data_IF_161604126113
#
_entry.id   IF_161604126113
#
_cell.length_a   1.000
_cell.length_b   1.000
_cell.length_c   1.000
_cell.angle_alpha   90.00
_cell.angle_beta   90.00
_cell.angle_gamma   90.00
#
_symmetry.space_group_name_H-M   'P 1'
#
loop_
_entity.id
_entity.type
_entity.pdbx_description
1 polymer ?
#
# COMPACT_ATOMS: atom_id res chain seq x y z
N UNK A 1 3.62 7.44 -13.13
CA UNK A 1 4.94 7.28 -11.86
C UNK A 1 6.26 7.98 -12.15
N UNK A 2 6.52 9.19 -11.69
CA UNK A 2 7.83 9.61 -12.12
C UNK A 2 8.99 8.93 -11.20
N UNK A 3 9.11 8.04 -10.64
CA UNK A 3 10.07 7.26 -9.89
C UNK A 3 11.69 6.30 -10.80
N UNK A 4 12.44 6.39 -10.44
CA UNK A 4 13.06 5.70 -11.09
C UNK A 4 12.95 4.40 -10.40
N UNK A 5 13.71 3.11 -10.52
CA UNK A 5 14.16 2.02 -10.04
C UNK A 5 14.45 1.93 -8.99
N UNK A 6 15.49 2.59 -8.77
CA UNK A 6 16.63 2.71 -7.24
C UNK A 6 15.28 3.71 -6.19
N UNK A 7 14.79 4.58 -6.96
CA UNK A 7 13.83 5.63 -5.73
C UNK A 7 12.66 4.71 -5.25
N UNK A 8 11.96 3.91 -6.25
CA UNK A 8 10.84 2.76 -5.83
C UNK A 8 11.92 1.85 -4.92
N UNK A 9 12.92 1.57 -5.30
CA UNK A 9 13.49 0.36 -3.81
C UNK A 9 13.65 0.81 -3.22
N UNK A 10 13.99 2.07 -3.26
CA UNK A 10 14.28 2.47 -1.36
C UNK A 10 12.77 3.12 -0.72
N UNK A 11 11.66 3.89 -1.56
CA UNK A 11 10.36 3.81 -0.81
C UNK A 11 9.82 1.91 -0.69
N UNK A 12 10.30 1.11 -1.08
CA UNK A 12 9.58 -0.14 -0.94
C UNK A 12 10.74 -0.85 0.15
N UNK A 13 11.76 -0.62 0.52
CA UNK A 13 12.85 -0.65 1.62
C UNK A 13 12.29 -0.17 3.06
N UNK A 14 11.26 1.08 3.05
CA UNK A 14 10.75 1.40 4.19
C UNK A 14 9.38 0.55 3.95
N UNK A 15 8.47 0.46 3.15
CA UNK A 15 7.65 -0.26 3.73
C UNK A 15 7.97 -1.48 4.18
N UNK A 16 9.11 -1.91 3.60
CA UNK A 16 9.28 -2.97 4.42
C UNK A 16 9.69 -2.97 5.91
N UNK A 17 10.17 -1.87 6.17
CA UNK A 17 10.55 -1.17 7.88
C UNK A 17 9.67 -1.66 8.71
N UNK A 18 8.06 -0.98 7.99
CA UNK A 18 6.78 -1.07 8.74
C UNK A 18 6.25 -2.61 8.73
N UNK A 19 6.77 -3.32 7.73
CA UNK A 19 6.16 -4.83 7.53
C UNK A 19 7.21 -5.32 8.94
N UNK A 20 8.28 -5.06 9.58
CA UNK A 20 9.72 -5.72 10.27
C UNK A 20 8.62 -5.76 11.64
N UNK A 21 7.91 -4.35 11.64
CA UNK A 21 7.14 -3.41 12.63
C UNK A 21 6.15 -4.35 13.22
N UNK A 22 5.50 -4.93 12.21
CA UNK A 22 3.96 -5.15 12.41
C UNK A 22 4.27 -6.62 12.85
N UNK A 23 5.61 -7.09 12.60
CA UNK A 23 5.93 -8.43 12.81
C UNK A 23 6.56 -8.68 14.34
N UNK A 24 7.08 -7.71 14.62
CA UNK A 24 7.54 -7.55 16.21
C UNK A 24 6.11 -7.56 17.07
N UNK A 25 5.10 -7.07 16.77
CA UNK A 25 4.25 -7.14 17.26
C UNK A 25 3.13 -8.47 17.27
N UNK A 26 3.44 -9.32 16.68
CA UNK A 26 2.68 -10.56 16.34
C UNK A 26 1.75 -10.74 15.14
N UNK A 27 1.89 -9.57 14.25
CA UNK A 27 0.90 -9.28 13.26
C UNK A 27 1.33 -9.94 12.13
N UNK A 28 0.63 -10.23 11.14
CA UNK A 28 1.35 -10.73 9.46
C UNK A 28 2.12 -9.33 9.36
N UNK A 29 2.91 -9.99 8.57
CA UNK A 29 4.22 -8.81 7.95
C UNK A 29 3.89 -7.88 6.76
N UNK A 30 3.01 -6.99 7.01
CA UNK A 30 3.09 -6.17 6.04
C UNK A 30 3.08 -4.71 6.12
N UNK A 31 3.58 -3.96 5.12
CA UNK A 31 3.90 -2.19 6.06
C UNK A 31 3.67 -1.45 4.21
N UNK A 32 3.17 -0.28 4.29
CA UNK A 32 2.98 0.56 3.79
C UNK A 32 3.52 1.50 3.77
N UNK A 33 4.14 2.47 2.78
CA UNK A 33 4.22 4.15 2.43
C UNK A 33 3.31 4.72 1.96
N UNK A 34 2.81 5.82 1.97
CA UNK A 34 2.74 6.76 0.48
C UNK A 34 3.27 7.92 0.46
N UNK A 35 3.91 7.91 -0.89
CA UNK A 35 4.70 9.34 -1.19
C UNK A 35 4.00 9.89 -2.04
N UNK A 36 4.69 11.49 -1.49
CA UNK A 36 4.07 12.52 -2.69
C UNK A 36 5.29 13.71 -2.54
N UNK A 37 5.59 13.68 -3.75
CA UNK A 37 6.69 14.61 -4.04
C UNK A 37 8.12 14.39 -3.89
N UNK A 38 8.45 13.06 -3.70
CA UNK A 38 9.44 12.47 -3.08
C UNK A 38 9.70 12.04 -1.52
N UNK A 39 8.77 12.52 -1.21
CA UNK A 39 8.62 12.54 0.68
C UNK A 39 7.73 11.50 0.93
N UNK A 40 7.60 10.90 2.13
CA UNK A 40 6.32 10.07 2.50
C UNK A 40 5.36 10.84 3.64
N UNK A 41 4.77 10.60 3.05
CA UNK A 41 3.43 11.78 4.35
C UNK A 41 2.72 10.68 4.81
N UNK A 42 3.00 9.23 4.70
CA UNK A 42 1.71 8.42 5.53
C UNK A 42 2.43 7.26 5.82
N UNK A 43 2.17 6.69 6.86
CA UNK A 43 3.31 4.80 7.04
C UNK A 43 2.10 4.32 7.79
N UNK A 44 2.28 2.79 8.01
CA UNK A 44 1.20 2.35 8.35
C UNK A 44 1.68 0.56 8.25
N UNK A 45 1.31 -0.38 9.10
CA UNK A 45 1.92 -2.00 9.17
C UNK A 45 0.82 -2.68 9.59
N UNK A 46 0.69 -3.67 9.31
CA UNK A 46 -0.85 -4.58 9.84
C UNK A 46 -0.92 -4.12 11.31
N UNK A 47 -2.04 -4.29 11.90
CA UNK A 47 -2.35 -4.04 13.18
C UNK A 47 -3.71 -4.48 13.94
N UNK A 48 -4.34 -5.29 12.98
CA UNK A 48 -5.32 -6.10 13.35
C UNK A 48 -5.75 -6.40 15.21
N UNK A 49 -4.92 -7.12 15.59
CA UNK A 49 -4.81 -7.55 16.78
C UNK A 49 -4.15 -6.52 17.83
N UNK A 50 -3.19 -5.28 17.42
CA UNK A 50 -2.41 -5.06 18.11
C UNK A 50 -3.46 -4.05 18.14
N UNK A 51 -4.27 -3.07 17.85
CA UNK A 51 -5.31 -1.85 18.03
C UNK A 51 -6.55 -3.09 18.16
N UNK A 52 -7.14 -4.04 17.95
CA UNK A 52 -8.40 -4.52 18.12
C UNK A 52 -9.34 -3.86 17.00
N UNK A 53 -8.71 -3.91 16.05
CA UNK A 53 -9.74 -3.28 14.78
C UNK A 53 -9.57 -4.57 13.14
N UNK A 54 -10.96 -4.95 13.10
CA UNK A 54 -10.41 -6.03 11.57
C UNK A 54 -10.03 -4.92 10.57
N UNK A 55 -10.00 -4.00 10.23
CA UNK A 55 -10.11 -3.68 8.92
C UNK A 55 -8.74 -2.32 9.08
N UNK A 56 -7.85 -2.97 10.52
CA UNK A 56 -6.10 -2.22 10.32
C UNK A 56 -5.15 -2.75 9.67
N UNK A 57 -5.42 -3.17 8.23
CA UNK A 57 -3.90 -3.58 7.69
C UNK A 57 -3.26 -1.89 7.06
N UNK A 58 -2.35 -2.64 6.55
CA UNK A 58 -1.06 -1.74 6.31
C UNK A 58 -1.41 -0.23 5.72
N UNK A 59 -2.43 -0.62 4.93
CA UNK A 59 -2.69 0.37 3.55
C UNK A 59 -3.73 1.50 4.07
N UNK A 60 -4.61 0.88 4.62
CA UNK A 60 -5.91 1.85 5.66
C UNK A 60 -4.80 2.79 6.87
N UNK A 61 -4.17 2.51 7.85
CA UNK A 61 -3.16 3.08 8.26
C UNK A 61 -2.60 4.03 8.00
N UNK A 62 -1.70 3.66 6.56
CA UNK A 62 -1.03 4.49 5.78
C UNK A 62 -1.93 5.80 5.04
N UNK A 63 -2.97 5.48 4.89
CA UNK A 63 -4.14 6.77 3.89
C UNK A 63 -4.71 7.19 5.18
N UNK A 64 -5.05 6.31 6.53
CA UNK A 64 -5.28 7.63 7.95
C UNK A 64 -4.41 8.55 8.28
N UNK A 65 -3.02 7.96 8.38
CA UNK A 65 -1.67 9.04 8.49
C UNK A 65 -1.46 9.53 7.56
N UNK A 66 -1.76 9.88 6.39
CA UNK A 66 -1.91 10.30 4.73
C UNK A 66 -2.85 11.67 5.04
N UNK A 67 -3.86 11.20 4.82
CA UNK A 67 -5.01 12.11 4.79
C UNK A 67 -4.78 12.92 6.30
N UNK A 68 -4.46 12.70 7.38
CA UNK A 68 -3.74 13.47 8.43
C UNK A 68 -2.71 15.01 8.17
N UNK A 69 -1.68 14.31 7.46
CA UNK A 69 -0.67 14.90 7.05
C UNK A 69 -0.75 15.80 6.10
N UNK A 70 -1.73 15.50 5.06
CA UNK A 70 -1.97 16.77 3.98
C UNK A 70 -3.43 17.51 4.39
N UNK A 71 -4.38 16.86 5.46
CA UNK A 71 -5.44 17.65 5.64
C UNK A 71 -6.53 17.32 4.84
N UNK A 72 -6.48 16.62 3.71
CA UNK A 72 -7.19 16.20 2.61
C UNK A 72 -7.39 14.56 2.73
N UNK A 73 -9.03 14.11 2.37
CA UNK A 73 -8.99 13.02 2.19
C UNK A 73 -8.39 13.02 0.21
N UNK A 74 -8.59 13.83 -0.47
CA UNK A 74 -8.11 13.20 -1.35
C UNK A 74 -6.56 13.28 -1.63
N UNK A 75 -5.52 12.56 -2.15
CA UNK A 75 -4.51 11.70 -2.34
C UNK A 75 -4.01 11.74 -3.48
N UNK A 76 -4.43 12.81 -4.50
CA UNK A 76 -4.26 12.72 -6.23
C UNK A 76 -2.99 12.70 -6.31
N UNK A 77 -2.18 13.60 -5.76
CA UNK A 77 -0.65 13.25 -6.32
C UNK A 77 0.33 12.35 -5.58
N UNK A 78 0.05 10.91 -5.12
CA UNK A 78 0.50 10.65 -4.51
C UNK A 78 0.29 9.12 -5.02
N UNK A 79 1.74 8.32 -4.35
CA UNK A 79 2.08 6.74 -4.66
C UNK A 79 2.52 6.27 -3.72
N UNK A 80 1.48 5.05 -3.54
CA UNK A 80 1.25 3.99 -2.63
C UNK A 80 1.98 3.12 -2.98
N UNK A 81 3.28 2.91 -2.04
CA UNK A 81 4.00 1.42 -1.95
C UNK A 81 3.60 0.60 -1.05
N UNK A 82 3.11 -0.92 -0.98
CA UNK A 82 2.71 -1.63 -0.16
C UNK A 82 3.63 -2.93 -0.55
N UNK A 83 3.89 -3.61 0.51
CA UNK A 83 4.85 -4.66 0.39
C UNK A 83 4.53 -6.27 -0.10
N UNK A 84 2.83 -6.39 -0.12
CA UNK A 84 1.68 -7.06 -0.48
C UNK A 84 0.87 -6.86 -1.50
N UNK A 85 0.38 -7.13 -2.52
CA UNK A 85 -0.62 -7.24 -3.01
C UNK A 85 -1.85 -6.32 -2.23
N UNK A 86 -2.44 -5.41 -2.59
CA UNK A 86 -3.90 -4.89 -1.82
C UNK A 86 -4.43 -6.39 -2.06
N UNK A 87 -5.59 -6.18 -0.81
CA UNK A 87 -6.81 -7.23 -0.66
C UNK A 87 -8.32 -6.13 -1.58
N UNK A 88 -9.05 -6.74 -1.80
CA UNK A 88 -10.24 -6.11 -1.91
C UNK A 88 -11.07 -4.95 -1.10
N UNK A 89 -10.93 -5.09 0.13
CA UNK A 89 -11.05 -3.95 0.82
C UNK A 89 -9.90 -2.55 0.80
N UNK A 90 -8.90 -3.02 0.78
CA UNK A 90 -7.61 -1.77 0.80
C UNK A 90 -8.03 -1.38 -1.03
N UNK A 91 -7.66 -2.23 -1.93
CA UNK A 91 -7.89 -1.69 -3.48
C UNK A 91 -9.53 -0.60 -3.36
N UNK A 92 -10.31 -1.26 -2.83
CA UNK A 92 -11.58 -0.23 -2.51
C UNK A 92 -11.52 1.15 -1.79
N UNK A 93 -10.60 1.35 -0.79
CA UNK A 93 -9.81 2.51 -0.10
C UNK A 93 -9.00 3.09 -0.69
N UNK A 94 -7.93 2.52 -1.09
CA UNK A 94 -6.67 3.12 -2.64
C UNK A 94 -7.86 3.62 -3.61
N UNK A 95 -8.77 3.23 -4.07
CA UNK A 95 -9.62 4.15 -5.07
C UNK A 95 -10.78 5.32 -4.29
N UNK A 96 -11.33 5.05 -2.94
CA UNK A 96 -11.76 6.15 -2.47
C UNK A 96 -10.98 7.02 -2.09
N UNK A 97 -9.89 6.83 -2.34
CA UNK A 97 -8.90 8.11 -1.54
C UNK A 97 -8.17 8.59 -2.70
N UNK A 98 -8.68 8.06 -3.83
CA UNK A 98 -8.24 8.88 -5.17
C UNK A 98 -6.32 9.20 -5.28
N UNK A 99 -6.11 7.62 -4.83
CA UNK A 99 -4.50 7.59 -5.10
C UNK A 99 -4.46 6.90 -6.44
N UNK A 100 -3.63 8.03 -7.63
CA UNK A 100 -3.37 7.73 -8.81
C UNK A 100 -2.53 6.35 -8.89
N UNK A 101 -1.05 6.22 -8.09
CA UNK A 101 -0.57 5.06 -8.38
C UNK A 101 -0.03 4.38 -7.54
N UNK A 102 0.12 2.78 -7.83
CA UNK A 102 0.11 2.00 -6.66
C UNK A 102 1.89 0.64 -7.03
N UNK A 103 2.09 0.65 -5.91
CA UNK A 103 3.44 -0.22 -6.51
C UNK A 103 3.68 -1.21 -5.27
N UNK A 104 3.41 -2.59 -6.01
CA UNK A 104 3.76 -3.60 -4.67
C UNK A 104 4.43 -4.40 -5.02
N UNK A 105 5.23 -5.18 -3.55
CA UNK A 105 6.66 -5.68 -4.15
C UNK A 105 5.76 -7.63 -4.67
N UNK A 106 5.03 -8.45 -3.58
CA UNK A 106 4.83 -9.62 -3.60
C UNK A 106 3.75 -9.83 -3.90
N UNK A 107 3.08 -10.68 -4.94
CA UNK A 107 1.44 -11.23 -5.16
C UNK A 107 0.98 -12.03 -4.23
N UNK A 108 -0.30 -11.57 -4.01
CA UNK A 108 -1.32 -12.20 -2.53
C UNK A 108 -2.79 -12.85 -3.45
N UNK A 109 -2.06 -14.63 -3.92
CA UNK A 109 -3.17 -15.49 -4.39
C UNK A 109 -4.15 -15.46 -4.29
N UNK A 110 -4.65 -15.19 -2.25
CA UNK A 110 -5.50 -15.54 -1.76
C UNK A 110 -6.32 -14.53 -1.90
N UNK A 111 -6.17 -13.18 -1.80
CA UNK A 111 -6.77 -11.99 -1.16
C UNK A 111 -6.52 -10.99 -2.46
N UNK A 112 -5.44 -11.19 -3.06
CA UNK A 112 -5.12 -9.56 -4.39
C UNK A 112 -6.21 -9.42 -5.02
N UNK A 113 -6.29 -8.34 -4.96
CA UNK A 113 -7.41 -7.34 -5.80
C UNK A 113 -6.54 -6.29 -6.94
N UNK A 114 -5.66 -6.86 -7.27
CA UNK A 114 -4.75 -5.70 -8.03
C UNK A 114 -3.97 -6.47 -9.23
N UNK A 115 -4.59 -7.87 -9.54
CA UNK A 115 -4.54 -8.45 -10.57
C UNK A 115 -3.96 -10.22 -10.37
N UNK A 116 -4.15 -10.31 -8.68
CA UNK A 116 -4.45 -12.01 -8.74
C UNK A 116 -5.75 -12.84 -8.69
N UNK A 117 -6.17 -12.24 -7.78
CA UNK A 117 -8.01 -13.37 -8.06
C UNK A 117 -8.97 -11.61 -8.16
N UNK A 118 -8.45 -10.46 -8.16
CA UNK A 118 -9.78 -9.38 -8.85
C UNK A 118 -9.19 -8.20 -9.47
N UNK A 119 -9.57 -7.71 -10.20
CA UNK A 119 -8.55 -6.43 -10.90
C UNK A 119 -9.51 -5.40 -10.44
N UNK A 120 -9.55 -4.63 -9.22
CA UNK A 120 -10.42 -3.24 -8.64
C UNK A 120 -9.43 -2.15 -9.34
N UNK A 121 -8.46 -1.90 -9.19
CA UNK A 121 -7.50 -1.02 -9.09
C UNK A 121 -7.70 -0.33 -10.89
N UNK A 122 -7.74 -0.62 -11.66
CA UNK A 122 -7.40 -0.88 -13.03
C UNK A 122 -9.14 -0.90 -14.07
N UNK A 123 -10.46 -1.51 -12.76
CA UNK A 123 -11.54 -1.82 -13.52
C UNK A 123 -11.80 -0.18 -13.75
N UNK A 124 -12.36 -0.67 -15.19
CA UNK A 124 -12.91 0.73 -15.91
C UNK A 124 -13.72 1.32 -15.52
N UNK A 125 -14.83 -0.08 -14.95
CA UNK A 125 -16.54 0.80 -14.57
C UNK A 125 -16.61 1.36 -13.53
N UNK A 126 -15.09 1.22 -12.32
CA UNK A 126 -14.77 2.31 -11.30
C UNK A 126 -14.68 4.01 -11.91
N UNK A 127 -14.56 4.39 -10.98
CA UNK A 127 -14.51 5.90 -11.17
C UNK A 127 -13.46 6.82 -11.83
N UNK A 128 -12.31 5.93 -10.22
CA UNK A 128 -10.92 5.97 -11.06
C UNK A 128 -9.77 4.80 -10.73
N UNK A 129 -9.28 5.32 -11.84
CA UNK A 129 -8.27 3.94 -12.24
C UNK A 129 -7.14 4.13 -11.44
N UNK A 130 -6.11 3.27 -11.21
CA UNK A 130 -4.85 3.54 -10.59
C UNK A 130 -3.91 2.62 -11.73
N UNK A 131 -3.06 3.68 -11.80
CA UNK A 131 -1.35 2.76 -12.72
C UNK A 131 -1.09 2.05 -11.46
N UNK A 132 -0.63 0.10 -12.04
CA UNK A 132 -0.39 -0.66 -10.87
C UNK A 132 1.55 -0.99 -11.46
N UNK A 133 2.08 -1.11 -10.71
CA UNK A 133 3.51 -1.86 -10.50
C UNK A 133 3.49 -2.72 -9.77
N UNK A 134 4.12 -3.82 -10.24
CA UNK A 134 4.09 -5.49 -9.65
C UNK A 134 5.76 -5.09 -9.34
N UNK A 135 6.07 -6.07 -8.18
CA UNK A 135 7.66 -6.99 -8.50
C UNK A 135 8.90 -6.24 -8.05
N UNK A 136 8.21 -4.93 -7.52
CA UNK A 136 9.73 -4.21 -6.77
C UNK A 136 9.55 -5.01 -5.36
N UNK A 137 11.42 -5.21 -5.56
CA UNK A 137 11.87 -6.24 -4.40
C UNK A 137 10.87 -7.11 -4.30
N UNK A 138 10.40 -7.97 -5.07
CA UNK A 138 9.49 -8.74 -4.62
C UNK A 138 10.25 -10.31 -4.16
N UNK A 139 11.33 -10.35 -4.29
CA UNK A 139 11.45 -11.61 -3.62
C UNK A 139 11.65 -10.98 -1.62
N UNK A 140 12.00 -10.23 -1.34
CA UNK A 140 12.41 -9.69 -0.09
C UNK A 140 11.04 -9.36 0.53
N UNK A 141 10.19 -8.94 -0.02
CA UNK A 141 8.97 -8.56 0.26
C UNK A 141 8.27 -10.33 0.56
N UNK A 142 8.43 -11.39 -0.61
CA UNK A 142 7.92 -12.72 -0.19
C UNK A 142 8.36 -13.12 0.99
N UNK A 143 9.63 -12.84 1.58
CA UNK A 143 10.47 -13.88 2.22
C UNK A 143 9.77 -12.84 3.73
N UNK A 144 9.78 -11.75 3.83
CA UNK A 144 9.20 -11.36 5.28
C UNK A 144 8.18 -12.32 5.79
#
# INVERSE_FOLDING_TARGET
>A
MNYTVEEKEAFMREALREAEIALEHDEIPIGCVIVKDGEIIGRGHNAREELQQAVMHAEIMAIENANLSEESWRLLDCTLFVTIEPCVMCSGAIGLARIPNVVYGAKNQKFGAAGSLYDILTDERLNHRVEVEAGILEDDCAAI
#
